data_IF_257691637371
#
_entry.id   IF_257691637371
#
_cell.length_a   1.000
_cell.length_b   1.000
_cell.length_c   1.000
_cell.angle_alpha   90.00
_cell.angle_beta   90.00
_cell.angle_gamma   90.00
#
_symmetry.space_group_name_H-M   'P 1'
#
loop_
_entity.id
_entity.type
_entity.pdbx_description
1 polymer ?
#
# COMPACT_ATOMS: atom_id res chain seq x y z
N UNK A 1 20.09 -55.58 32.32
CA UNK A 1 21.42 -54.55 32.75
C UNK A 1 21.69 -53.73 31.20
N UNK A 2 21.20 -52.34 31.21
CA UNK A 2 20.41 -51.40 31.78
C UNK A 2 19.56 -51.07 30.60
N UNK A 3 18.37 -50.70 31.19
CA UNK A 3 17.54 -49.74 32.30
C UNK A 3 17.79 -48.55 32.25
N UNK A 4 17.01 -47.48 32.08
CA UNK A 4 16.34 -46.50 32.17
C UNK A 4 15.46 -45.76 31.09
N UNK A 5 14.16 -45.86 31.50
CA UNK A 5 13.18 -45.13 32.09
C UNK A 5 12.61 -43.86 30.87
N UNK A 6 11.84 -44.08 31.19
CA UNK A 6 10.58 -43.40 30.05
C UNK A 6 10.39 -42.47 31.38
N UNK A 7 10.13 -41.24 31.27
CA UNK A 7 10.10 -39.68 31.51
C UNK A 7 9.12 -39.22 30.60
N UNK A 8 7.81 -39.13 30.99
CA UNK A 8 6.97 -38.47 30.16
C UNK A 8 6.50 -37.20 30.99
N UNK A 9 7.09 -36.26 30.46
CA UNK A 9 6.57 -34.67 30.80
C UNK A 9 5.62 -34.08 29.52
N UNK A 10 4.25 -34.50 29.93
CA UNK A 10 3.17 -33.69 29.58
C UNK A 10 2.99 -32.86 30.36
N UNK A 11 2.30 -31.61 30.14
CA UNK A 11 1.91 -30.52 30.85
C UNK A 11 2.85 -29.49 31.53
N UNK A 12 3.15 -28.74 31.33
CA UNK A 12 2.57 -27.25 31.45
C UNK A 12 3.07 -25.75 30.57
N UNK A 13 1.82 -25.61 30.18
CA UNK A 13 2.45 -23.78 29.23
C UNK A 13 3.24 -23.67 28.37
N UNK A 14 2.54 -23.34 27.39
CA UNK A 14 2.68 -22.91 26.41
C UNK A 14 1.34 -22.20 25.24
N UNK A 15 0.74 -21.74 26.33
CA UNK A 15 -0.78 -20.63 25.89
C UNK A 15 -0.13 -19.53 25.74
N UNK A 16 0.83 -19.61 24.49
CA UNK A 16 1.89 -18.37 24.35
C UNK A 16 2.30 -18.42 22.46
N UNK A 17 1.49 -18.64 22.08
CA UNK A 17 1.58 -18.26 19.83
C UNK A 17 0.58 -18.00 19.38
N UNK A 18 -0.43 -17.32 20.04
CA UNK A 18 -1.86 -16.27 19.17
C UNK A 18 -1.31 -14.64 19.44
N UNK A 19 -0.53 -14.44 19.85
CA UNK A 19 -0.12 -13.05 19.83
C UNK A 19 0.32 -13.27 18.03
N UNK A 20 -0.54 -13.33 17.07
CA UNK A 20 -0.05 -13.04 15.55
C UNK A 20 0.16 -11.39 15.58
N UNK A 21 1.33 -11.07 15.06
CA UNK A 21 1.86 -9.96 14.97
C UNK A 21 0.55 -8.78 15.35
N UNK A 22 -0.35 -8.22 16.39
CA UNK A 22 -0.89 -7.16 16.23
C UNK A 22 0.00 -5.95 15.25
N UNK A 23 -0.75 -6.10 14.00
CA UNK A 23 -0.19 -5.20 12.90
C UNK A 23 -0.89 -3.43 13.69
N UNK A 24 -0.13 -2.52 13.92
CA UNK A 24 0.34 -1.54 14.47
C UNK A 24 -0.83 -0.30 13.50
N UNK A 25 -2.03 0.36 13.50
CA UNK A 25 -2.11 0.57 12.31
C UNK A 25 -1.34 1.79 12.10
N UNK A 26 -1.03 2.20 10.40
CA UNK A 26 -0.12 3.71 10.29
C UNK A 26 -0.49 4.69 10.29
N UNK A 27 -1.96 4.44 9.31
CA UNK A 27 -3.26 5.22 8.76
C UNK A 27 -4.01 5.41 9.58
N UNK A 28 -5.27 6.41 9.65
CA UNK A 28 -6.77 6.46 10.47
C UNK A 28 -7.24 5.79 9.73
N UNK A 29 -7.30 5.25 8.47
CA UNK A 29 -8.24 4.27 7.52
C UNK A 29 -7.74 2.59 8.42
N UNK A 30 -6.54 2.56 8.29
CA UNK A 30 -6.48 1.31 9.08
C UNK A 30 -6.71 1.13 9.88
N UNK A 31 -6.43 2.30 11.14
CA UNK A 31 -6.92 1.97 12.34
C UNK A 31 -8.43 1.71 12.23
N UNK A 32 -9.16 2.62 11.65
CA UNK A 32 -11.02 2.02 11.58
C UNK A 32 -10.84 0.93 10.62
N UNK A 33 -9.96 0.05 10.06
CA UNK A 33 -10.42 -0.98 9.17
C UNK A 33 -9.89 -2.13 10.65
N UNK A 34 -9.11 -2.02 11.00
CA UNK A 34 -8.60 -2.92 11.89
C UNK A 34 -9.47 -3.05 13.22
N UNK A 35 -10.39 -2.40 14.12
CA UNK A 35 -11.30 -1.95 15.00
C UNK A 35 -12.53 -2.67 14.58
N UNK A 36 -12.21 -4.06 15.33
CA UNK A 36 -12.90 -4.88 16.11
C UNK A 36 -14.34 -5.11 16.74
N UNK A 37 -14.08 -3.95 17.41
CA UNK A 37 -14.68 -3.83 18.68
C UNK A 37 -15.93 -2.64 18.55
N UNK A 38 -16.07 -2.50 17.12
CA UNK A 38 -16.67 -0.68 16.37
C UNK A 38 -17.89 -1.44 15.88
N UNK A 39 -18.79 -0.94 14.94
CA UNK A 39 -20.08 -0.91 14.20
C UNK A 39 -19.05 0.59 13.20
N UNK A 40 -18.41 -0.02 11.86
CA UNK A 40 -18.34 0.82 11.00
C UNK A 40 -19.23 0.55 9.68
N UNK A 41 -19.06 1.79 9.09
CA UNK A 41 -19.79 1.99 7.87
C UNK A 41 -18.68 1.79 6.88
N UNK A 42 -18.76 1.23 6.13
CA UNK A 42 -17.12 0.71 5.21
C UNK A 42 -17.90 1.07 3.86
N UNK A 43 -17.10 2.14 3.18
CA UNK A 43 -18.05 2.42 1.08
C UNK A 43 -16.53 2.57 0.49
N UNK A 44 -16.38 1.68 -0.48
CA UNK A 44 -15.13 1.40 -1.30
C UNK A 44 -15.79 1.89 -2.68
N UNK A 45 -15.20 2.96 -3.40
CA UNK A 45 -15.45 2.89 -4.78
C UNK A 45 -14.08 2.96 -5.63
N UNK A 46 -13.88 1.48 -6.85
CA UNK A 46 -13.10 1.67 -7.56
C UNK A 46 -12.83 2.52 -8.17
N UNK A 47 -11.70 3.55 -8.98
CA UNK A 47 -12.17 4.32 -9.71
C UNK A 47 -11.11 3.92 -11.38
N UNK A 48 -10.43 3.26 -10.76
CA UNK A 48 -9.39 2.42 -12.29
C UNK A 48 -8.00 1.72 -11.76
N UNK A 49 -7.66 0.65 -12.91
CA UNK A 49 -6.41 -0.20 -13.03
C UNK A 49 -5.28 0.13 -13.82
N UNK A 50 -4.14 0.40 -13.54
CA UNK A 50 -3.18 0.11 -14.24
C UNK A 50 -2.50 -0.71 -14.56
N UNK A 51 -1.70 -0.89 -15.71
CA UNK A 51 -1.44 -2.19 -16.12
C UNK A 51 -0.04 -2.39 -15.96
N UNK A 52 0.36 -3.36 -15.30
CA UNK A 52 2.34 -3.33 -15.02
C UNK A 52 2.32 -3.72 -16.49
N UNK A 53 4.00 -3.72 -16.84
CA UNK A 53 4.98 -4.08 -18.01
C UNK A 53 5.03 -5.80 -17.57
N UNK A 54 5.36 -6.61 -16.40
CA UNK A 54 5.51 -7.20 -15.97
C UNK A 54 4.38 -8.15 -15.96
N UNK A 55 2.47 -7.65 -16.39
CA UNK A 55 1.68 -8.74 -15.97
C UNK A 55 0.90 -8.23 -14.76
N UNK A 56 1.80 -7.92 -14.07
CA UNK A 56 0.82 -7.25 -12.72
C UNK A 56 -0.37 -6.12 -13.39
N UNK A 57 -0.90 -5.59 -11.92
CA UNK A 57 -1.44 -4.15 -12.05
C UNK A 57 -1.63 -3.62 -10.87
N UNK A 58 -2.16 -2.42 -10.91
CA UNK A 58 -2.58 -1.65 -9.84
C UNK A 58 -3.78 -0.72 -9.78
N UNK A 59 -5.00 -1.64 -8.70
CA UNK A 59 -6.14 -0.66 -8.79
C UNK A 59 -6.09 0.26 -7.57
N UNK A 60 -6.63 1.79 -8.09
CA UNK A 60 -6.73 2.78 -7.36
C UNK A 60 -8.63 2.86 -6.60
N UNK A 61 -8.65 3.12 -5.42
CA UNK A 61 -9.83 3.39 -5.43
C UNK A 61 -10.23 4.44 -3.94
N UNK A 62 -11.13 4.70 -3.52
CA UNK A 62 -11.54 5.61 -2.44
C UNK A 62 -12.39 5.01 -1.43
N UNK A 63 -11.60 4.99 -0.12
CA UNK A 63 -12.12 4.10 0.84
C UNK A 63 -12.57 5.34 1.99
N UNK A 64 -13.88 5.17 2.13
CA UNK A 64 -14.64 5.83 3.39
C UNK A 64 -15.33 4.67 3.98
N UNK A 65 -14.34 5.12 6.06
CA UNK A 65 -14.86 4.59 7.17
C UNK A 65 -15.97 5.61 7.94
N UNK A 66 -16.82 5.39 8.47
CA UNK A 66 -17.79 5.94 9.61
C UNK A 66 -18.21 4.86 10.56
N UNK A 67 -17.34 5.61 11.50
CA UNK A 67 -17.58 4.66 13.41
C UNK A 67 -18.96 4.92 13.53
N UNK A 68 -19.64 3.71 13.88
CA UNK A 68 -21.20 4.34 14.37
C UNK A 68 -21.56 4.81 15.92
N UNK A 69 -20.62 4.24 16.53
CA UNK A 69 -20.34 4.34 18.00
C UNK A 69 -19.87 5.73 18.39
N UNK A 70 -18.65 6.25 17.88
CA UNK A 70 -18.34 7.50 17.82
C UNK A 70 -18.56 8.93 16.52
N UNK A 71 -19.32 8.47 15.55
CA UNK A 71 -19.79 9.22 14.74
C UNK A 71 -18.17 9.95 13.74
N UNK A 72 -16.97 9.24 13.95
CA UNK A 72 -16.03 9.34 13.35
C UNK A 72 -16.21 8.77 11.97
N UNK A 73 -15.50 9.77 11.11
CA UNK A 73 -15.16 9.48 9.65
C UNK A 73 -14.23 9.33 9.30
N UNK A 74 -13.40 8.47 8.63
CA UNK A 74 -11.71 8.96 7.91
C UNK A 74 -12.51 8.26 6.50
N UNK A 75 -11.02 8.86 5.62
CA UNK A 75 -11.34 8.55 4.13
C UNK A 75 -9.60 8.74 3.88
N UNK A 76 -9.40 7.90 2.83
CA UNK A 76 -8.37 8.27 2.12
C UNK A 76 -8.32 7.32 0.86
N UNK A 77 -7.26 6.98 -0.03
CA UNK A 77 -6.94 6.25 -1.09
C UNK A 77 -6.88 4.94 -0.57
N UNK A 78 -7.69 3.77 -1.45
CA UNK A 78 -6.71 2.56 -1.62
C UNK A 78 -6.00 2.07 -2.67
N UNK A 79 -4.93 1.85 -2.46
CA UNK A 79 -3.93 1.28 -3.43
C UNK A 79 -3.70 0.09 -3.63
N UNK A 80 -4.39 -0.52 -4.15
CA UNK A 80 -4.00 -2.53 -4.68
C UNK A 80 -3.35 -2.93 -5.49
N UNK A 81 -2.02 -3.47 -5.48
CA UNK A 81 -1.28 -3.97 -6.62
C UNK A 81 -1.16 -5.16 -6.08
N UNK A 82 -1.20 -6.17 -7.64
CA UNK A 82 -1.33 -7.31 -7.76
C UNK A 82 -0.06 -7.98 -8.93
N UNK A 83 0.42 -8.66 -8.25
CA UNK A 83 1.85 -8.79 -9.18
C UNK A 83 1.48 -10.16 -10.45
N UNK A 84 2.41 -10.71 -11.18
CA UNK A 84 2.04 -11.62 -12.29
C UNK A 84 1.65 -12.91 -11.72
N UNK A 85 2.03 -13.28 -10.58
CA UNK A 85 2.00 -14.46 -9.67
C UNK A 85 0.30 -14.47 -8.39
N UNK A 86 -0.26 -13.34 -9.08
CA UNK A 86 -1.38 -13.03 -8.22
C UNK A 86 -1.59 -12.89 -6.92
N UNK A 87 -0.02 -12.55 -6.21
CA UNK A 87 -0.02 -11.92 -4.89
C UNK A 87 -0.82 -10.82 -4.74
N UNK A 88 -1.69 -10.26 -3.85
CA UNK A 88 -2.45 -9.12 -3.74
C UNK A 88 -2.11 -8.36 -2.53
N UNK A 89 -1.43 -7.35 -2.55
CA UNK A 89 -1.32 -5.91 -1.27
C UNK A 89 -2.01 -5.30 -1.48
N UNK A 90 -2.80 -4.47 -0.31
CA UNK A 90 -2.72 -3.49 -0.26
C UNK A 90 -2.74 -2.16 0.50
N UNK A 91 -1.71 -0.78 0.11
CA UNK A 91 -1.93 0.22 0.85
C UNK A 91 -2.98 1.10 1.19
N UNK A 92 -3.16 2.07 2.33
CA UNK A 92 -3.83 2.78 2.42
C UNK A 92 -2.99 4.03 2.64
N UNK A 93 -4.04 4.76 1.68
CA UNK A 93 -3.59 6.72 2.35
C UNK A 93 -4.91 7.38 2.93
N UNK A 94 -4.10 8.00 3.66
CA UNK A 94 -5.02 9.27 4.21
C UNK A 94 -5.25 9.98 3.31
N UNK A 95 -6.64 10.92 3.68
CA UNK A 95 -6.67 12.27 2.22
C UNK A 95 -5.49 13.56 3.30
N UNK A 96 -5.08 13.58 3.80
CA UNK A 96 -4.47 14.17 4.61
C UNK A 96 -2.51 14.16 3.53
N UNK A 97 -2.49 12.65 3.33
CA UNK A 97 -0.91 12.41 2.93
C UNK A 97 -0.89 12.26 1.38
N UNK A 98 -2.47 12.09 0.66
CA UNK A 98 -2.37 12.42 -0.91
C UNK A 98 -2.07 13.57 -1.32
N UNK A 99 -2.01 14.78 -1.01
CA UNK A 99 -1.19 15.87 -1.47
C UNK A 99 0.31 15.72 -1.74
N UNK A 100 1.27 15.00 -0.15
CA UNK A 100 2.24 15.32 -0.86
C UNK A 100 3.20 13.75 -1.50
N UNK A 101 2.17 12.82 -1.36
CA UNK A 101 2.08 11.99 -2.39
C UNK A 101 1.86 11.81 -3.98
N UNK A 102 1.25 13.00 -4.21
CA UNK A 102 0.75 13.86 -5.94
C UNK A 102 2.48 14.23 -6.07
N UNK A 103 2.93 15.26 -5.29
CA UNK A 103 3.72 16.10 -5.76
C UNK A 103 5.05 15.35 -5.88
N UNK A 104 5.16 13.98 -5.03
CA UNK A 104 6.13 12.99 -5.14
C UNK A 104 6.38 12.17 -6.54
N UNK A 105 4.91 12.16 -6.67
CA UNK A 105 4.90 11.52 -8.24
C UNK A 105 5.50 12.29 -9.23
N UNK A 106 4.65 13.48 -9.18
CA UNK A 106 4.93 14.85 -10.22
C UNK A 106 6.58 14.84 -10.43
N UNK A 107 7.03 15.01 -9.23
CA UNK A 107 8.68 15.67 -9.17
C UNK A 107 9.28 13.75 -9.90
N UNK A 108 8.94 12.62 -9.58
CA UNK A 108 9.53 11.54 -10.26
C UNK A 108 9.09 11.50 -11.60
N UNK A 109 8.40 11.95 -12.24
CA UNK A 109 8.00 11.49 -13.60
C UNK A 109 8.36 12.37 -14.11
N UNK A 110 8.40 14.03 -13.92
CA UNK A 110 8.97 14.99 -14.22
C UNK A 110 10.23 15.11 -14.32
N UNK A 111 11.33 15.21 -13.24
CA UNK A 111 12.61 14.83 -12.82
C UNK A 111 13.99 14.09 -13.95
N UNK A 112 12.77 13.30 -14.49
CA UNK A 112 13.27 12.53 -15.92
C UNK A 112 13.72 12.55 -16.45
N UNK A 113 12.97 14.04 -17.24
CA UNK A 113 13.12 14.89 -18.34
C UNK A 113 14.66 15.29 -18.62
N UNK A 114 14.76 15.87 -17.30
CA UNK A 114 16.03 17.10 -17.40
C UNK A 114 17.55 16.19 -16.40
N UNK A 115 17.07 14.82 -15.61
CA UNK A 115 18.66 14.74 -14.98
C UNK A 115 18.74 13.43 -15.87
N UNK A 116 20.48 13.42 -16.48
CA UNK A 116 20.67 12.74 -17.14
C UNK A 116 21.34 12.09 -16.43
N UNK A 117 21.55 10.69 -15.56
CA UNK A 117 22.65 10.42 -14.64
C UNK A 117 23.59 9.52 -15.42
N UNK A 118 24.80 9.35 -15.18
CA UNK A 118 26.14 9.16 -15.48
C UNK A 118 25.87 7.71 -15.14
N UNK A 119 25.19 7.02 -13.83
CA UNK A 119 25.33 6.01 -12.98
C UNK A 119 23.58 5.55 -12.49
N UNK A 120 23.55 4.24 -12.17
CA UNK A 120 22.26 4.26 -11.55
C UNK A 120 21.91 5.19 -10.47
N UNK A 121 20.33 5.33 -10.45
CA UNK A 121 20.57 6.32 -9.74
C UNK A 121 18.88 5.79 -9.13
N UNK A 122 18.12 5.60 -8.11
CA UNK A 122 16.76 5.49 -6.96
C UNK A 122 16.64 6.69 -6.71
N UNK A 123 15.37 6.79 -6.90
CA UNK A 123 14.39 7.70 -6.00
C UNK A 123 12.86 7.21 -5.88
N UNK A 124 12.72 7.64 -4.46
CA UNK A 124 11.63 6.93 -4.05
C UNK A 124 10.40 8.04 -3.26
N UNK A 125 9.26 8.05 -2.91
CA UNK A 125 8.27 8.05 -2.24
C UNK A 125 7.73 7.04 -1.52
N UNK A 126 7.26 7.52 -0.17
CA UNK A 126 6.81 6.52 0.51
C UNK A 126 5.83 7.04 1.28
N UNK A 127 4.62 6.68 1.26
CA UNK A 127 3.46 6.77 2.53
C UNK A 127 3.62 6.11 3.72
N UNK A 128 2.95 6.59 4.88
CA UNK A 128 2.67 5.74 5.62
C UNK A 128 2.42 4.35 6.14
N UNK A 129 1.06 4.43 5.20
CA UNK A 129 0.19 3.19 4.89
C UNK A 129 1.19 2.10 3.64
N UNK A 130 2.28 2.41 3.86
CA UNK A 130 3.17 1.61 3.47
C UNK A 130 2.93 1.23 1.43
N UNK A 131 2.59 2.45 0.86
CA UNK A 131 2.83 2.13 -0.37
C UNK A 131 3.79 3.12 -0.95
N UNK A 132 4.34 2.36 -1.46
CA UNK A 132 6.41 2.84 -2.23
C UNK A 132 6.02 3.14 -3.64
N UNK A 133 6.31 4.12 -4.20
CA UNK A 133 6.38 4.27 -5.21
C UNK A 133 8.02 4.44 -5.83
N UNK A 134 8.78 4.16 -6.79
CA UNK A 134 10.57 3.99 -6.62
C UNK A 134 10.90 4.55 -8.80
N UNK A 135 11.28 5.58 -8.96
CA UNK A 135 12.19 5.24 -10.42
C UNK A 135 13.40 5.09 -10.15
N UNK A 136 13.55 4.13 -10.78
CA UNK A 136 14.85 3.18 -11.11
C UNK A 136 15.30 4.00 -12.31
N UNK A 137 16.92 5.29 -12.91
CA UNK A 137 17.53 5.59 -13.80
C UNK A 137 18.55 4.93 -14.28
N UNK A 138 18.86 4.56 -15.44
CA UNK A 138 19.89 3.96 -15.62
C UNK A 138 20.53 5.01 -17.49
N UNK A 139 21.78 4.88 -17.66
CA UNK A 139 22.31 5.50 -19.35
C UNK A 139 20.91 4.96 -20.21
N UNK A 140 19.81 6.13 -20.29
CA UNK A 140 19.22 5.69 -21.86
C UNK A 140 17.93 5.01 -21.02
N UNK A 141 17.72 4.13 -19.91
CA UNK A 141 16.75 3.34 -19.20
C UNK A 141 15.85 4.07 -17.87
N UNK A 142 15.07 4.12 -18.03
CA UNK A 142 14.33 4.82 -17.11
C UNK A 142 12.73 3.67 -16.57
N UNK A 143 12.46 3.33 -15.56
CA UNK A 143 11.54 2.24 -15.15
C UNK A 143 10.95 3.00 -13.77
N UNK A 144 9.92 2.46 -13.59
CA UNK A 144 8.57 2.77 -12.13
C UNK A 144 8.19 1.68 -11.48
N UNK A 145 8.47 1.56 -10.17
CA UNK A 145 8.33 0.48 -9.87
C UNK A 145 7.19 0.76 -8.56
N UNK A 146 5.75 0.15 -8.05
CA UNK A 146 4.74 0.77 -7.23
C UNK A 146 4.35 -0.64 -6.77
N UNK A 147 4.52 -0.92 -4.87
CA UNK A 147 5.03 -2.02 -4.57
C UNK A 147 3.31 -1.37 -3.48
N UNK A 148 3.29 -1.97 -3.02
CA UNK A 148 1.74 -1.73 -1.07
C UNK A 148 2.24 -2.66 -0.03
N UNK A 149 2.28 -2.64 0.87
CA UNK A 149 2.17 -3.29 2.05
C UNK A 149 3.76 -3.00 2.59
N UNK A 150 3.62 -3.47 3.97
CA UNK A 150 5.04 -3.12 4.84
C UNK A 150 6.08 -4.43 4.62
N UNK A 151 5.64 -5.18 4.64
CA UNK A 151 6.52 -6.77 3.80
C UNK A 151 6.08 -6.86 2.25
N UNK A 152 6.20 -6.25 1.36
CA UNK A 152 5.49 -6.22 -0.07
C UNK A 152 6.23 -7.50 -0.86
N UNK A 153 5.34 -8.63 -0.63
CA UNK A 153 4.86 -9.67 -1.95
C UNK A 153 4.61 -9.01 -2.76
N UNK A 154 3.95 -8.34 -3.23
CA UNK A 154 3.50 -7.51 -4.81
C UNK A 154 3.84 -6.34 -5.06
N UNK A 155 4.57 -6.54 -6.03
CA UNK A 155 5.32 -4.88 -7.13
C UNK A 155 4.79 -5.18 -8.61
N UNK A 156 4.43 -4.25 -9.12
CA UNK A 156 4.58 -3.61 -10.09
C UNK A 156 5.71 -3.53 -10.85
N UNK A 157 6.26 -3.55 -11.96
CA UNK A 157 6.61 -2.39 -13.07
C UNK A 157 5.75 -1.26 -14.30
N UNK A 158 6.05 -0.19 -14.03
CA UNK A 158 5.54 0.81 -14.99
C UNK A 158 6.42 1.25 -15.78
N UNK A 159 5.90 1.90 -17.26
CA UNK A 159 6.76 2.67 -17.74
C UNK A 159 6.29 3.98 -17.54
N UNK A 160 6.93 5.28 -17.98
CA UNK A 160 6.45 6.35 -17.83
C UNK A 160 4.74 6.73 -18.29
N UNK A 161 4.10 5.96 -19.30
CA UNK A 161 2.48 5.94 -19.49
C UNK A 161 1.86 5.35 -17.95
N UNK A 162 2.27 4.31 -17.65
CA UNK A 162 1.61 3.85 -16.75
C UNK A 162 1.87 4.65 -15.20
N UNK A 163 2.81 5.49 -15.10
CA UNK A 163 3.23 6.66 -14.10
C UNK A 163 1.84 7.70 -14.10
N UNK A 164 2.39 8.17 -15.10
CA UNK A 164 1.33 8.94 -15.67
C UNK A 164 -0.08 8.56 -15.54
N UNK A 165 -0.61 7.64 -15.90
CA UNK A 165 -1.95 7.19 -15.21
C UNK A 165 -2.63 7.24 -13.75
N UNK A 166 -1.43 6.37 -13.55
CA UNK A 166 -1.42 6.41 -12.10
C UNK A 166 -1.62 7.95 -11.40
N UNK A 167 -0.68 8.89 -11.42
CA UNK A 167 -1.47 9.95 -11.26
C UNK A 167 -2.21 10.49 -11.48
N UNK A 168 -2.78 10.45 -12.48
CA UNK A 168 -4.16 10.91 -13.02
C UNK A 168 -5.43 10.17 -11.91
N UNK A 169 -5.06 8.95 -11.90
CA UNK A 169 -6.25 8.05 -11.04
C UNK A 169 -6.18 9.06 -9.74
N UNK A 170 -5.08 8.96 -8.58
CA UNK A 170 -5.00 9.91 -7.61
C UNK A 170 -5.30 11.05 -7.58
N UNK A 171 -5.52 11.89 -8.46
CA UNK A 171 -6.05 13.12 -9.05
C UNK A 171 -7.68 13.31 -8.75
N UNK A 172 -7.98 12.19 -9.53
CA UNK A 172 -9.46 11.96 -9.28
C UNK A 172 -9.76 11.16 -8.27
N UNK A 173 -9.26 10.50 -7.15
CA UNK A 173 -9.18 10.26 -6.21
C UNK A 173 -9.60 11.21 -4.96
N UNK A 174 -9.07 12.55 -5.46
CA UNK A 174 -8.58 13.36 -4.54
C UNK A 174 -10.15 14.30 -4.43
N UNK A 175 -10.61 14.72 -6.09
CA UNK A 175 -11.76 15.13 -6.27
C UNK A 175 -12.55 14.46 -5.67
N UNK A 176 -12.55 13.33 -5.83
CA UNK A 176 -14.01 12.03 -5.56
C UNK A 176 -14.56 12.06 -3.84
N UNK A 177 -12.80 12.18 -3.49
CA UNK A 177 -12.97 12.56 -1.99
C UNK A 177 -14.00 13.57 -1.49
N UNK A 178 -13.27 14.62 -2.22
CA UNK A 178 -14.49 16.00 -1.98
C UNK A 178 -15.26 16.26 -2.03
N UNK A 179 -16.12 15.21 -3.43
CA UNK A 179 -17.40 15.48 -3.56
C UNK A 179 -18.04 14.58 -2.22
N UNK A 180 -17.53 13.80 -1.89
CA UNK A 180 -18.50 12.79 -0.70
C UNK A 180 -18.02 13.53 0.94
N UNK A 181 -17.40 14.73 0.88
CA UNK A 181 -17.90 15.75 1.73
C UNK A 181 -19.07 16.01 2.37
#
# INVERSE_FOLDING_TARGET
>A
MIGFLAMSLSALGEAAAEEGLRRVPETRVEAFLLDKDSVSVKSFRELGLVRGRNGGSLTVGVVRVFNVDNGRVARGVSIRVENAEHEVETAYVDEKELPDLLDGLEYLTEFGLEYRPTDQVETKVETLGSFLFLRSSAPGEVEFLAMAGRVPSAAILLNQFGALDLQDLLVDAQETMERMR
#
